data_IF_496107143084
#
_entry.id   IF_496107143084
#
_cell.length_a   1.000
_cell.length_b   1.000
_cell.length_c   1.000
_cell.angle_alpha   90.00
_cell.angle_beta   90.00
_cell.angle_gamma   90.00
#
_symmetry.space_group_name_H-M   'P 1'
#
loop_
_entity.id
_entity.type
_entity.pdbx_description
1 polymer ?
#
# COMPACT_ATOMS: atom_id res chain seq x y z
N UNK A 1 -18.49 7.19 -4.12
CA UNK A 1 -18.83 6.96 -2.97
C UNK A 1 -17.91 7.83 -1.79
N UNK A 2 -18.42 8.55 -0.99
CA UNK A 2 -17.70 9.36 0.11
C UNK A 2 -17.18 8.21 0.81
N UNK A 3 -15.85 7.57 1.05
CA UNK A 3 -15.63 7.38 2.12
C UNK A 3 -15.13 8.41 3.53
N UNK A 4 -15.35 8.01 4.57
CA UNK A 4 -14.90 8.88 5.78
C UNK A 4 -13.69 8.87 5.71
N UNK A 5 -12.74 10.10 5.57
CA UNK A 5 -11.13 10.10 5.86
C UNK A 5 -11.04 9.18 7.29
N UNK A 6 -10.09 8.18 7.19
CA UNK A 6 -10.08 7.63 8.72
C UNK A 6 -8.69 8.36 9.34
N UNK A 7 -9.29 8.85 11.07
CA UNK A 7 -8.63 9.68 11.54
C UNK A 7 -6.86 9.93 11.33
N UNK A 8 -6.58 8.33 11.16
CA UNK A 8 -4.92 8.27 11.20
C UNK A 8 -4.12 9.35 10.10
N UNK A 9 -5.12 9.12 8.57
CA UNK A 9 -4.83 10.51 7.52
C UNK A 9 -3.95 11.47 8.42
N UNK A 10 -4.84 12.19 9.48
CA UNK A 10 -4.18 13.21 9.77
C UNK A 10 -2.68 13.25 10.08
N UNK A 11 -2.52 12.11 10.21
CA UNK A 11 -0.74 11.90 10.86
C UNK A 11 0.13 12.24 9.63
N UNK A 12 -0.24 11.94 8.20
CA UNK A 12 0.59 12.62 7.19
C UNK A 12 0.95 14.02 7.42
N UNK A 13 1.95 14.15 7.44
CA UNK A 13 2.69 15.59 7.17
C UNK A 13 3.42 15.83 6.11
N UNK A 14 3.19 17.10 5.15
CA UNK A 14 3.87 17.17 4.22
C UNK A 14 5.16 18.23 4.67
N UNK A 15 5.99 17.33 4.64
CA UNK A 15 7.20 18.15 5.00
C UNK A 15 7.57 19.82 4.45
N UNK A 16 6.64 19.79 3.47
CA UNK A 16 7.24 20.70 2.76
C UNK A 16 8.98 20.57 1.57
N UNK A 17 9.36 19.98 1.87
CA UNK A 17 10.69 19.38 1.34
C UNK A 17 10.83 18.37 0.20
N UNK A 18 12.23 18.41 -0.54
CA UNK A 18 11.85 17.59 -1.83
C UNK A 18 13.59 17.14 -1.75
N UNK A 19 14.25 16.20 -2.00
CA UNK A 19 15.20 15.65 -2.73
C UNK A 19 15.58 16.05 -3.66
N UNK A 20 16.02 16.14 -4.76
CA UNK A 20 16.92 15.99 -6.20
C UNK A 20 17.56 15.10 -6.32
N UNK A 21 17.48 13.92 -7.01
CA UNK A 21 18.45 13.10 -7.68
C UNK A 21 19.59 13.88 -8.46
N UNK A 22 20.66 12.67 -8.81
CA UNK A 22 21.34 13.62 -9.61
C UNK A 22 21.19 13.61 -10.82
N UNK A 23 20.12 13.40 -11.60
CA UNK A 23 19.20 13.15 -13.00
C UNK A 23 17.99 14.22 -12.71
N UNK A 24 18.37 15.05 -11.25
CA UNK A 24 17.30 16.34 -11.99
C UNK A 24 15.68 16.04 -11.43
N UNK A 25 15.08 14.30 -10.97
CA UNK A 25 13.97 13.65 -10.61
C UNK A 25 13.80 14.22 -9.15
N UNK A 26 12.45 14.94 -8.63
CA UNK A 26 12.18 15.21 -7.43
C UNK A 26 11.38 14.33 -6.83
N UNK A 27 11.87 14.12 -5.79
CA UNK A 27 11.59 12.74 -4.48
C UNK A 27 11.14 13.90 -3.30
N UNK A 28 9.23 13.56 -3.12
CA UNK A 28 8.63 14.04 -2.44
C UNK A 28 9.40 13.70 -0.88
N UNK A 29 9.21 14.10 0.29
CA UNK A 29 9.56 13.95 1.51
C UNK A 29 8.23 14.00 2.41
N UNK A 30 7.59 13.25 2.91
CA UNK A 30 6.53 13.18 4.12
C UNK A 30 6.91 12.38 5.37
N UNK A 31 6.40 12.98 6.70
CA UNK A 31 6.51 12.59 7.98
C UNK A 31 5.09 11.78 8.03
N UNK A 32 5.42 10.75 8.72
CA UNK A 32 4.07 9.89 9.21
C UNK A 32 4.47 10.52 10.86
N UNK A 33 3.17 11.32 11.57
CA UNK A 33 3.95 11.71 12.97
C UNK A 33 2.83 10.43 13.61
N UNK A 34 2.42 9.92 13.93
CA UNK A 34 1.74 9.05 15.15
C UNK A 34 1.91 9.10 16.25
N UNK A 35 1.19 9.22 16.58
CA UNK A 35 0.92 9.90 18.25
C UNK A 35 0.10 8.33 18.76
N UNK A 36 0.26 8.37 19.97
CA UNK A 36 -0.20 7.20 21.16
C UNK A 36 -2.11 7.97 21.19
N UNK A 37 -2.39 7.95 20.84
CA UNK A 37 -3.77 8.17 20.69
C UNK A 37 -5.09 7.38 20.66
N UNK A 38 -5.09 6.78 21.60
CA UNK A 38 -6.08 5.32 21.98
C UNK A 38 -7.52 4.98 20.69
N UNK A 39 -7.93 6.83 20.92
CA UNK A 39 -9.41 6.63 19.26
C UNK A 39 -9.02 6.28 17.87
N UNK A 40 -7.89 7.37 17.93
CA UNK A 40 -7.22 6.95 16.39
C UNK A 40 -6.65 5.66 16.31
N UNK A 41 -5.73 5.52 17.16
CA UNK A 41 -5.36 3.62 17.43
C UNK A 41 -6.31 2.41 16.95
N UNK A 42 -7.76 2.82 17.75
CA UNK A 42 -8.57 2.04 17.71
C UNK A 42 -9.17 1.76 16.45
N UNK A 43 -9.57 3.33 16.06
CA UNK A 43 -10.19 3.56 14.22
C UNK A 43 -9.32 2.90 13.31
N UNK A 44 -7.92 2.95 13.44
CA UNK A 44 -6.98 2.45 12.43
C UNK A 44 -6.60 0.63 13.02
N UNK A 45 -6.76 0.50 13.46
CA UNK A 45 -6.81 -1.30 14.09
C UNK A 45 -7.97 -1.69 13.11
N UNK A 46 -9.08 -1.44 13.33
CA UNK A 46 -9.98 -1.74 12.52
C UNK A 46 -10.09 -1.63 10.78
N UNK A 47 -9.60 -0.65 10.20
CA UNK A 47 -9.23 0.27 9.40
C UNK A 47 -8.39 -1.18 8.51
N UNK A 48 -7.00 -1.37 9.50
CA UNK A 48 -5.83 -2.40 8.88
C UNK A 48 -6.40 -4.15 8.95
N UNK A 49 -7.41 -4.01 9.94
CA UNK A 49 -7.87 -5.72 9.88
C UNK A 49 -8.64 -6.21 8.96
N UNK A 50 -9.66 -4.78 8.38
CA UNK A 50 -10.34 -4.79 7.30
C UNK A 50 -9.44 -5.20 5.89
N UNK A 51 -8.67 -5.00 5.88
CA UNK A 51 -7.99 -5.12 4.08
C UNK A 51 -7.70 -6.78 4.28
N UNK A 52 -7.27 -7.65 5.65
CA UNK A 52 -7.28 -9.14 5.67
C UNK A 52 -8.82 -9.53 5.86
N UNK A 53 -9.17 -9.24 6.55
CA UNK A 53 -10.39 -10.01 6.67
C UNK A 53 -11.52 -8.85 7.36
N UNK A 54 -12.69 -8.81 6.75
CA UNK A 54 -14.01 -7.92 7.19
C UNK A 54 -14.63 -8.89 8.41
N UNK A 55 -14.83 -7.10 9.75
CA UNK A 55 -15.17 -8.32 10.83
C UNK A 55 -16.63 -8.74 10.49
N UNK A 56 -17.27 -8.73 9.90
CA UNK A 56 -18.45 -9.94 9.69
C UNK A 56 -17.98 -11.16 8.90
N UNK A 57 -17.26 -11.43 8.32
CA UNK A 57 -16.07 -12.71 7.69
C UNK A 57 -15.85 -13.56 8.98
N UNK A 58 -15.28 -12.97 9.82
CA UNK A 58 -14.33 -13.76 11.02
C UNK A 58 -14.85 -14.82 11.71
N UNK A 59 -15.80 -14.23 12.26
CA UNK A 59 -16.78 -15.64 12.75
C UNK A 59 -17.20 -16.69 11.80
N UNK A 60 -17.44 -16.73 10.56
CA UNK A 60 -17.40 -17.86 9.88
C UNK A 60 -16.40 -18.80 9.63
N UNK A 61 -15.47 -17.81 9.36
CA UNK A 61 -13.85 -18.27 8.79
C UNK A 61 -13.30 -19.13 10.16
N UNK A 62 -13.44 -18.98 11.28
CA UNK A 62 -12.91 -19.26 12.47
C UNK A 62 -13.51 -20.60 13.15
N UNK A 63 -14.67 -20.68 12.41
CA UNK A 63 -15.80 -21.62 13.18
C UNK A 63 -14.71 -23.24 13.27
N UNK A 64 -14.68 -23.32 12.40
CA UNK A 64 -14.02 -24.87 12.49
C UNK A 64 -12.46 -24.63 12.95
N UNK A 65 -11.97 -23.64 13.38
CA UNK A 65 -10.57 -23.58 14.14
C UNK A 65 -10.37 -24.11 15.62
N UNK A 66 -12.01 -23.56 16.62
CA UNK A 66 -12.00 -23.63 17.33
C UNK A 66 -11.39 -21.99 17.73
N UNK A 67 -10.58 -21.52 17.96
CA UNK A 67 -10.14 -20.08 18.10
C UNK A 67 -10.73 -18.91 17.88
N UNK A 68 -10.23 -18.13 18.85
CA UNK A 68 -10.91 -16.76 19.69
C UNK A 68 -10.45 -15.97 18.06
N UNK A 69 -11.16 -15.08 18.11
CA UNK A 69 -11.19 -14.09 16.94
C UNK A 69 -9.74 -13.38 16.87
N UNK A 70 -9.24 -13.23 18.01
CA UNK A 70 -8.07 -12.56 18.06
C UNK A 70 -6.48 -13.85 17.18
N UNK A 71 -7.26 -15.03 17.73
CA UNK A 71 -6.68 -16.26 17.30
C UNK A 71 -6.55 -16.73 16.28
N UNK A 72 -7.56 -16.40 15.78
CA UNK A 72 -7.51 -16.51 14.64
C UNK A 72 -6.80 -15.36 13.03
N UNK A 73 -7.33 -14.20 13.68
CA UNK A 73 -6.32 -13.13 13.03
C UNK A 73 -4.95 -12.97 13.13
N UNK A 74 -4.21 -13.84 14.30
CA UNK A 74 -2.46 -13.92 14.74
C UNK A 74 -2.09 -15.27 14.12
N UNK A 75 -3.09 -16.29 13.89
CA UNK A 75 -2.21 -17.44 13.48
C UNK A 75 -2.51 -17.87 12.08
N UNK A 76 -3.55 -17.52 11.38
CA UNK A 76 -3.95 -17.88 10.39
C UNK A 76 -4.49 -16.42 9.30
N UNK A 77 -4.67 -15.72 9.38
CA UNK A 77 -4.71 -14.20 8.47
C UNK A 77 -3.47 -13.15 8.74
N UNK A 78 -2.83 -12.95 9.49
CA UNK A 78 -1.83 -12.13 9.53
C UNK A 78 0.20 -12.65 9.17
N UNK A 79 0.71 -12.58 9.30
CA UNK A 79 1.82 -12.45 9.25
C UNK A 79 2.51 -12.89 10.69
N UNK A 80 3.39 -13.47 10.57
CA UNK A 80 4.00 -14.66 12.03
C UNK A 80 5.05 -13.15 12.74
N UNK A 81 4.87 -12.73 13.83
CA UNK A 81 5.13 -11.57 14.44
C UNK A 81 6.99 -11.85 14.24
N UNK A 82 7.15 -13.59 14.61
CA UNK A 82 8.74 -13.40 15.54
C UNK A 82 9.42 -14.61 13.97
N UNK A 83 8.88 -15.29 13.72
CA UNK A 83 8.85 -16.42 12.71
C UNK A 83 9.39 -16.00 11.21
N UNK A 84 10.29 -16.26 10.64
CA UNK A 84 10.64 -15.58 9.22
C UNK A 84 9.98 -16.37 8.35
N UNK A 85 9.55 -15.59 7.17
CA UNK A 85 9.65 -14.44 6.64
C UNK A 85 8.83 -13.59 7.79
N UNK A 86 8.04 -13.52 8.45
CA UNK A 86 6.69 -12.94 9.28
C UNK A 86 7.13 -11.46 9.21
N UNK A 87 8.19 -11.10 10.43
CA UNK A 87 8.78 -10.18 10.23
C UNK A 87 8.82 -8.91 9.25
N UNK A 88 9.61 -9.37 8.09
CA UNK A 88 9.63 -8.68 7.03
C UNK A 88 8.35 -8.61 6.08
N UNK A 89 7.56 -9.53 6.51
CA UNK A 89 6.02 -9.82 5.27
C UNK A 89 5.36 -8.51 6.44
N UNK A 90 4.81 -8.55 7.58
CA UNK A 90 4.03 -7.20 8.22
C UNK A 90 4.84 -6.14 7.91
N UNK A 91 6.37 -5.93 8.03
CA UNK A 91 6.21 -4.11 7.54
C UNK A 91 6.30 -4.53 5.60
N UNK A 92 6.30 -4.97 5.32
CA UNK A 92 5.34 -5.00 3.33
C UNK A 92 4.13 -4.46 3.54
N UNK A 93 3.75 -5.75 4.31
CA UNK A 93 2.63 -5.73 3.99
C UNK A 93 1.41 -4.27 4.84
N UNK A 94 2.44 -4.16 5.85
CA UNK A 94 1.81 -2.37 6.31
C UNK A 94 2.17 -1.55 5.38
N UNK A 95 2.98 -0.97 5.00
CA UNK A 95 3.86 -0.15 3.80
C UNK A 95 3.05 0.07 2.55
N UNK A 96 2.67 -1.43 2.11
CA UNK A 96 1.38 -1.52 0.79
C UNK A 96 -0.05 -0.47 1.25
N UNK A 97 0.09 -1.25 2.47
CA UNK A 97 -1.34 -0.09 3.42
C UNK A 97 -1.51 0.83 3.40
N UNK A 98 -0.20 1.76 3.96
CA UNK A 98 0.08 2.68 4.39
C UNK A 98 0.28 3.97 2.89
N UNK A 99 0.65 3.37 2.06
CA UNK A 99 0.78 3.53 0.88
C UNK A 99 -0.45 4.12 0.00
N UNK A 100 -1.38 2.65 0.30
CA UNK A 100 -2.53 2.89 -0.35
C UNK A 100 -3.66 3.85 0.10
N UNK A 101 -3.76 4.19 1.74
CA UNK A 101 -4.30 5.35 2.97
C UNK A 101 -3.26 6.58 2.08
N UNK A 102 -2.25 7.38 1.76
CA UNK A 102 -1.83 7.98 0.74
C UNK A 102 -2.32 8.13 -0.35
N UNK A 103 -2.75 7.38 -0.97
CA UNK A 103 -3.06 7.74 -2.49
C UNK A 103 -4.56 7.57 -2.41
N UNK A 104 -5.18 7.41 -1.66
CA UNK A 104 -7.02 7.75 -1.32
C UNK A 104 -6.94 8.82 -0.93
N UNK A 105 -6.42 9.09 0.22
CA UNK A 105 -6.83 10.09 1.05
C UNK A 105 -6.39 11.03 1.05
N UNK A 106 -4.79 10.94 0.81
CA UNK A 106 -4.28 12.39 0.59
C UNK A 106 -4.29 12.95 -1.17
N UNK A 107 -4.33 11.79 -2.09
CA UNK A 107 -4.00 12.04 -3.40
C UNK A 107 -4.94 11.97 -4.17
N UNK A 108 -6.97 11.85 -3.48
CA UNK A 108 -8.00 11.27 -3.44
C UNK A 108 -7.49 10.35 -5.10
N UNK A 109 -7.07 9.19 -4.89
CA UNK A 109 -7.23 7.72 -5.95
C UNK A 109 -8.42 7.22 -5.52
N UNK A 110 -8.96 6.22 -6.03
CA UNK A 110 -9.80 5.12 -5.62
C UNK A 110 -8.90 3.42 -5.63
N UNK A 111 -8.79 3.66 -4.51
CA UNK A 111 -8.11 2.46 -4.31
C UNK A 111 -9.22 0.93 -3.70
N UNK A 112 -8.82 -0.02 -4.60
CA UNK A 112 -9.94 -1.24 -4.53
C UNK A 112 -9.70 -2.34 -3.21
N UNK A 113 -8.52 -2.56 -2.77
CA UNK A 113 -7.89 -2.64 -1.50
C UNK A 113 -8.39 -4.21 -1.42
N UNK A 114 -7.99 -4.79 -2.78
CA UNK A 114 -8.84 -6.47 -2.52
C UNK A 114 -7.51 -6.88 -2.42
N UNK A 115 -6.07 -6.77 -2.02
CA UNK A 115 -4.77 -7.54 -2.45
C UNK A 115 -4.98 -8.59 -1.20
N UNK A 116 -4.90 -8.20 0.11
CA UNK A 116 -4.79 -8.84 1.53
C UNK A 116 -5.54 -9.95 1.47
N UNK A 117 -7.38 -9.72 1.85
CA UNK A 117 -7.96 -10.37 1.65
C UNK A 117 -8.31 -12.05 1.20
N UNK A 118 -7.93 -11.82 -0.03
CA UNK A 118 -7.39 -13.08 -0.66
C UNK A 118 -6.05 -14.04 -0.35
N UNK A 119 -5.51 -13.30 0.59
CA UNK A 119 -4.40 -14.02 1.29
C UNK A 119 -4.40 -15.03 1.46
N UNK A 120 -4.01 -16.11 1.56
CA UNK A 120 -4.43 -17.86 1.98
C UNK A 120 -3.43 -18.07 2.94
N UNK A 121 -1.86 -17.35 3.10
CA UNK A 121 -1.06 -17.98 3.78
C UNK A 121 -0.19 -17.05 4.55
N UNK A 122 -0.23 -16.31 5.82
CA UNK A 122 -0.24 -15.53 6.46
C UNK A 122 1.10 -14.97 6.05
N UNK A 123 2.27 -16.14 5.89
CA UNK A 123 3.68 -15.38 5.90
C UNK A 123 4.05 -15.04 4.34
N UNK A 124 3.20 -15.53 3.67
CA UNK A 124 3.71 -15.29 2.19
C UNK A 124 3.75 -13.52 1.46
N UNK A 125 4.45 -12.84 0.87
CA UNK A 125 3.92 -12.11 0.00
C UNK A 125 2.59 -12.34 -1.22
N UNK A 126 1.78 -11.29 -1.05
CA UNK A 126 1.08 -11.22 -2.24
C UNK A 126 2.31 -10.86 -3.52
N UNK A 127 1.23 -11.82 -4.74
CA UNK A 127 1.94 -11.80 -5.81
C UNK A 127 1.43 -10.48 -6.64
N UNK A 128 1.81 -10.19 -8.04
CA UNK A 128 1.31 -9.05 -8.52
C UNK A 128 2.19 -7.32 -8.10
N UNK A 129 1.55 -6.51 -8.69
CA UNK A 129 1.95 -4.90 -8.41
C UNK A 129 1.61 -4.61 -6.77
N UNK A 130 2.17 -3.62 -6.27
CA UNK A 130 2.13 -3.63 -4.99
C UNK A 130 0.59 -2.80 -4.46
N UNK A 131 0.94 -1.64 -5.27
CA UNK A 131 -0.21 -0.67 -5.09
C UNK A 131 -0.90 -0.12 -6.44
N UNK A 132 -2.48 -0.29 -6.78
CA UNK A 132 -2.91 -0.05 -8.43
C UNK A 132 -3.87 0.77 -7.73
N UNK A 133 -3.80 2.20 -8.47
CA UNK A 133 -4.75 3.10 -7.58
C UNK A 133 -5.21 4.07 -8.93
N UNK A 134 -6.81 4.37 -8.73
CA UNK A 134 -7.48 4.58 -10.39
C UNK A 134 -8.00 5.85 -10.44
N UNK A 135 -7.60 6.82 -10.68
CA UNK A 135 -8.81 8.42 -10.64
C UNK A 135 -9.53 8.10 -11.93
N UNK A 136 -10.75 8.60 -12.06
CA UNK A 136 -11.96 9.09 -12.73
C UNK A 136 -12.18 10.64 -12.98
N UNK A 137 -12.10 11.17 -14.23
CA UNK A 137 -12.22 12.52 -14.68
C UNK A 137 -13.82 12.52 -14.36
N UNK A 138 -14.57 11.43 -15.34
CA UNK A 138 -15.97 11.00 -15.12
C UNK A 138 -16.23 9.52 -14.87
N UNK A 139 -17.23 9.49 -13.61
CA UNK A 139 -17.58 8.22 -13.08
C UNK A 139 -18.56 7.59 -14.30
N UNK A 140 -19.31 8.14 -15.40
CA UNK A 140 -20.04 7.30 -16.17
C UNK A 140 -19.25 7.17 -17.15
N UNK A 141 -18.51 7.88 -17.82
CA UNK A 141 -17.55 7.85 -19.19
C UNK A 141 -16.40 8.01 -19.00
N UNK A 142 -15.33 6.69 -19.57
CA UNK A 142 -14.18 6.80 -19.87
C UNK A 142 -13.30 7.66 -20.76
N UNK A 143 -12.49 8.28 -19.87
CA UNK A 143 -11.69 9.22 -21.15
C UNK A 143 -10.12 9.11 -21.22
N UNK A 144 -9.39 9.46 -22.08
CA UNK A 144 -7.86 9.49 -21.92
C UNK A 144 -7.49 10.18 -20.74
N UNK A 145 -8.08 10.46 -19.72
CA UNK A 145 -7.39 11.55 -18.71
C UNK A 145 -7.76 10.91 -17.68
N UNK A 146 -8.40 9.90 -17.52
CA UNK A 146 -8.65 8.80 -16.66
C UNK A 146 -6.91 8.37 -16.06
N UNK A 147 -6.55 8.02 -14.96
CA UNK A 147 -5.25 7.76 -14.40
C UNK A 147 -5.36 6.31 -13.85
N UNK A 148 -4.57 5.65 -14.35
CA UNK A 148 -4.12 4.55 -13.60
C UNK A 148 -2.76 4.70 -12.75
N UNK A 149 -2.92 4.51 -11.76
CA UNK A 149 -0.81 4.83 -11.06
C UNK A 149 -0.98 3.31 -10.32
N UNK A 150 0.32 2.73 -10.16
CA UNK A 150 1.14 1.90 -9.65
C UNK A 150 2.06 1.88 -8.79
N UNK A 151 2.30 1.93 -7.70
CA UNK A 151 3.19 2.16 -7.18
C UNK A 151 3.83 0.83 -6.36
N UNK A 152 4.98 0.75 -6.30
CA UNK A 152 5.72 -0.03 -5.70
C UNK A 152 6.55 0.17 -4.25
N UNK A 153 6.01 -0.75 -3.05
CA UNK A 153 6.72 0.49 -2.04
C UNK A 153 7.59 -0.88 -1.33
N UNK A 154 9.04 -0.18 -0.63
CA UNK A 154 9.74 -1.00 0.13
C UNK A 154 9.95 -0.30 1.57
N UNK A 155 10.11 -0.99 2.42
CA UNK A 155 10.72 -0.63 3.81
C UNK A 155 11.39 -0.72 4.33
N UNK A 156 11.90 0.00 5.73
CA UNK A 156 13.42 -0.20 6.08
C UNK A 156 12.73 0.07 7.64
N UNK A 157 12.39 -0.20 8.58
CA UNK A 157 11.55 0.11 9.77
C UNK A 157 12.43 -0.57 10.59
N UNK A 158 13.99 -1.07 11.04
CA UNK A 158 14.73 -1.80 11.94
C UNK A 158 16.33 -1.83 11.49
N UNK A 159 17.30 -1.96 11.78
CA UNK A 159 18.90 -2.15 11.49
C UNK A 159 19.28 -1.05 11.87
N UNK A 160 20.83 -1.21 11.89
CA UNK A 160 21.44 0.06 11.57
C UNK A 160 22.13 0.60 10.45
N UNK A 161 22.18 -0.34 9.23
CA UNK A 161 22.83 0.50 8.32
C UNK A 161 21.54 1.23 7.29
N UNK A 162 21.66 2.17 6.55
CA UNK A 162 20.56 2.48 5.63
C UNK A 162 20.89 1.66 4.42
N UNK A 163 19.71 1.09 3.81
CA UNK A 163 19.53 0.27 2.92
C UNK A 163 19.05 1.57 1.26
N UNK A 164 19.34 0.80 -0.06
CA UNK A 164 18.79 2.25 -0.99
C UNK A 164 17.16 1.84 -1.24
N UNK A 165 16.38 1.74 -0.39
CA UNK A 165 15.15 1.49 -0.87
C UNK A 165 14.54 2.23 -1.71
N UNK A 166 14.92 3.33 -1.82
CA UNK A 166 14.17 3.90 -3.05
C UNK A 166 14.35 3.37 -4.23
N UNK A 167 15.61 2.94 -4.39
CA UNK A 167 16.42 2.82 -5.53
C UNK A 167 15.64 1.47 -5.87
N UNK A 168 16.03 0.42 -4.65
CA UNK A 168 15.04 -0.91 -4.58
C UNK A 168 13.57 -1.41 -5.19
N UNK A 169 12.98 0.18 -4.84
CA UNK A 169 11.47 0.34 -5.38
C UNK A 169 11.40 0.46 -6.82
N UNK A 170 12.38 1.51 -7.40
CA UNK A 170 12.36 1.94 -8.51
C UNK A 170 12.82 0.47 -9.57
N UNK A 171 13.85 0.08 -9.12
CA UNK A 171 14.18 -1.37 -9.64
C UNK A 171 13.27 -2.31 -9.61
N UNK A 172 11.84 -2.80 -8.60
CA UNK A 172 11.20 -3.37 -8.85
C UNK A 172 9.93 -3.21 -9.45
N UNK A 173 9.42 -1.73 -9.80
CA UNK A 173 8.62 -1.40 -10.40
C UNK A 173 8.33 -1.53 -11.64
N UNK A 174 9.71 -1.63 -12.10
CA UNK A 174 10.03 -1.83 -13.63
C UNK A 174 8.78 -3.24 -14.46
N UNK A 175 9.11 -4.08 -13.32
CA UNK A 175 8.72 -5.80 -13.21
C UNK A 175 6.84 -5.18 -13.45
N UNK A 176 6.57 -3.84 -12.69
CA UNK A 176 4.85 -3.68 -13.30
C UNK A 176 4.42 -3.60 -14.77
N UNK A 177 5.34 -3.00 -15.61
CA UNK A 177 4.67 -3.55 -16.43
C UNK A 177 4.20 -4.58 -17.33
N UNK A 178 5.21 -5.60 -16.69
CA UNK A 178 4.36 -7.25 -17.15
C UNK A 178 2.77 -7.93 -15.94
N UNK A 179 3.57 -7.53 -15.08
CA UNK A 179 2.62 -7.97 -13.64
C UNK A 179 0.82 -7.00 -14.04
N UNK A 180 1.05 -6.08 -14.34
CA UNK A 180 0.23 -4.89 -14.16
C UNK A 180 -1.40 -5.54 -15.23
N UNK A 181 -1.21 -6.37 -16.50
CA UNK A 181 -2.50 -7.43 -16.75
C UNK A 181 -3.37 -8.07 -15.97
N UNK A 182 -2.13 -8.97 -15.31
CA UNK A 182 -2.39 -9.71 -14.46
C UNK A 182 -3.32 -9.03 -13.09
N UNK A 183 -2.77 -8.23 -12.68
CA UNK A 183 -2.50 -7.40 -10.98
C UNK A 183 -4.67 -6.75 -11.59
N UNK A 184 -4.37 -6.40 -12.27
CA UNK A 184 -6.14 -5.62 -12.92
C UNK A 184 -7.06 -6.70 -13.12
N UNK A 185 -6.87 -8.05 -13.73
CA UNK A 185 -7.86 -9.19 -13.92
C UNK A 185 -7.96 -9.78 -12.37
N UNK A 186 -7.17 -9.48 -11.56
CA UNK A 186 -6.84 -9.85 -9.54
C UNK A 186 -7.98 -9.46 -9.06
N UNK A 187 -7.56 -7.99 -9.22
CA UNK A 187 -8.95 -7.21 -8.62
C UNK A 187 -10.32 -7.18 -9.34
N UNK A 188 -10.34 -7.41 -10.53
CA UNK A 188 -11.49 -7.61 -11.28
C UNK A 188 -12.37 -8.24 -10.76
N UNK A 189 -11.07 -9.61 -10.79
CA UNK A 189 -12.23 -10.98 -10.26
C UNK A 189 -12.68 -10.73 -8.73
N UNK A 190 -11.64 -10.61 -7.72
CA UNK A 190 -11.67 -10.04 -6.14
C UNK A 190 -13.06 -8.93 -6.23
N UNK A 191 -13.08 -8.14 -7.07
CA UNK A 191 -14.35 -7.26 -6.61
C UNK A 191 -15.91 -7.83 -6.74
N UNK A 192 -15.43 -8.84 -8.17
CA UNK A 192 -16.86 -9.87 -8.74
C UNK A 192 -17.51 -10.72 -7.60
N UNK A 193 -15.70 -11.53 -7.23
CA UNK A 193 -16.00 -12.26 -6.07
C UNK A 193 -17.12 -11.94 -4.62
N UNK A 194 -16.67 -10.08 -4.41
CA UNK A 194 -17.42 -9.41 -3.51
C UNK A 194 -18.35 -8.82 -3.28
N UNK A 195 -18.98 -9.17 -4.94
CA UNK A 195 -20.55 -8.89 -5.14
C UNK A 195 -20.37 -7.23 -5.68
N UNK A 196 -19.07 -6.63 -5.74
CA UNK A 196 -18.82 -5.39 -6.02
C UNK A 196 -18.71 -4.73 -7.83
N UNK A 197 -20.02 -5.64 -8.15
CA UNK A 197 -19.75 -5.92 -9.70
C UNK A 197 -20.02 -4.60 -10.80
N UNK A 198 -19.96 -3.33 -9.60
CA UNK A 198 -20.14 -1.56 -10.78
C UNK A 198 -18.76 -1.20 -10.71
N UNK A 199 -17.93 -1.57 -9.38
CA UNK A 199 -16.66 -1.43 -8.80
C UNK A 199 -15.98 -1.96 -9.64
N UNK A 200 -16.33 -3.67 -10.51
CA UNK A 200 -15.82 -4.72 -11.36
C UNK A 200 -15.40 -4.31 -12.71
N UNK A 201 -16.61 -3.29 -12.80
CA UNK A 201 -16.98 -3.30 -14.12
C UNK A 201 -16.02 -1.81 -14.90
N UNK A 202 -15.28 -0.66 -13.75
CA UNK A 202 -14.56 -0.05 -13.77
C UNK A 202 -13.01 0.12 -14.38
N UNK A 203 -12.71 -1.03 -13.44
CA UNK A 203 -11.45 -1.89 -13.94
C UNK A 203 -11.50 -2.05 -15.53
N UNK A 204 -11.94 -2.42 -16.33
CA UNK A 204 -12.57 -2.44 -17.71
C UNK A 204 -11.81 -1.68 -18.56
N UNK A 205 -12.15 0.41 -17.77
CA UNK A 205 -11.48 1.47 -18.68
C UNK A 205 -9.90 0.96 -18.48
N UNK A 206 -9.18 0.01 -18.13
CA UNK A 206 -7.88 0.51 -17.60
C UNK A 206 -7.32 -1.06 -18.54
N UNK A 207 -7.72 -1.93 -19.35
CA UNK A 207 -7.29 -3.25 -19.19
C UNK A 207 -7.25 -3.42 -21.10
N UNK A 208 -7.55 -2.35 -21.93
CA UNK A 208 -6.76 -2.11 -23.22
C UNK A 208 -6.72 -0.88 -23.56
N UNK A 209 -5.81 -0.14 -23.43
CA UNK A 209 -5.33 0.69 -23.37
C UNK A 209 -5.16 1.49 -24.89
N UNK A 210 -5.49 0.41 -26.07
CA UNK A 210 -5.26 0.55 -27.27
C UNK A 210 -6.65 0.86 -27.82
N UNK A 211 -7.51 0.26 -27.21
CA UNK A 211 -9.04 0.65 -27.61
C UNK A 211 -9.38 1.83 -26.65
N UNK A 212 -8.96 1.91 -25.60
CA UNK A 212 -9.51 2.91 -24.13
C UNK A 212 -8.07 3.76 -23.57
N UNK A 213 -7.62 4.72 -24.18
CA UNK A 213 -6.11 5.25 -23.58
C UNK A 213 -6.68 6.17 -22.28
N UNK A 214 -5.37 6.02 -21.76
CA UNK A 214 -5.52 6.47 -20.01
C UNK A 214 -4.21 6.97 -20.06
N UNK A 215 -4.07 8.10 -18.50
CA UNK A 215 -2.57 8.22 -18.41
C UNK A 215 -2.01 6.75 -17.23
N UNK A 216 -0.93 6.93 -17.56
CA UNK A 216 0.25 5.82 -16.50
C UNK A 216 0.79 6.60 -15.66
N UNK A 217 0.98 6.23 -14.26
CA UNK A 217 1.57 6.87 -13.52
C UNK A 217 2.48 5.96 -12.90
N UNK A 218 3.45 5.61 -12.95
CA UNK A 218 4.61 4.84 -11.86
C UNK A 218 4.92 5.51 -10.72
N UNK A 219 5.23 4.85 -9.63
CA UNK A 219 5.61 5.32 -8.22
C UNK A 219 6.52 4.26 -7.52
N UNK A 220 7.44 4.75 -6.66
CA UNK A 220 8.60 4.29 -6.04
C UNK A 220 8.71 5.04 -4.98
N UNK A 221 7.92 4.12 -3.87
CA UNK A 221 8.10 4.46 -2.29
C UNK A 221 9.04 4.12 -1.46
N UNK A 222 9.72 4.17 -0.52
CA UNK A 222 10.56 4.37 0.20
C UNK A 222 9.91 4.95 1.84
N UNK A 223 9.91 3.18 2.49
CA UNK A 223 9.51 4.21 4.06
C UNK A 223 10.65 3.66 4.90
N UNK A 224 10.80 4.39 5.75
CA UNK A 224 11.65 4.50 7.07
C UNK A 224 10.94 4.72 8.30
N UNK A 225 11.99 4.26 9.33
CA UNK A 225 12.19 4.79 10.49
C UNK A 225 13.53 5.92 10.28
N UNK A 226 12.64 7.21 11.24
CA UNK A 226 13.01 7.81 10.82
C UNK A 226 15.33 8.42 11.05
N UNK A 227 15.33 7.43 12.07
CA UNK A 227 16.54 7.27 12.35
C UNK A 227 17.49 6.63 11.32
N UNK A 228 16.75 5.99 10.22
CA UNK A 228 17.66 4.89 9.28
C UNK A 228 16.70 5.99 7.99
N UNK A 229 16.72 7.36 8.21
CA UNK A 229 16.11 8.27 6.93
C UNK A 229 17.48 8.66 6.71
N UNK A 230 17.72 8.81 5.19
CA UNK A 230 18.85 9.62 4.96
C UNK A 230 19.06 10.09 3.63
N UNK A 231 19.27 11.85 3.91
CA UNK A 231 18.71 12.46 2.13
C UNK A 231 19.86 11.97 1.54
N UNK A 232 20.99 11.99 1.60
CA UNK A 232 22.20 11.80 0.37
C UNK A 232 22.10 10.86 0.10
N UNK A 233 21.62 9.74 0.97
CA UNK A 233 21.21 8.19 0.12
C UNK A 233 20.00 8.05 -0.69
N UNK A 234 18.83 8.90 -0.36
CA UNK A 234 18.27 8.63 -0.87
C UNK A 234 18.33 9.72 -2.28
N UNK A 235 19.56 10.77 -2.56
CA UNK A 235 19.82 11.30 -3.80
C UNK A 235 20.25 10.62 -4.33
N UNK A 236 20.54 9.73 -4.19
CA UNK A 236 21.39 8.40 -5.17
C UNK A 236 20.73 7.91 -6.29
N UNK A 237 19.25 7.97 -5.69
CA UNK A 237 18.56 7.42 -7.02
C UNK A 237 18.65 7.80 -8.32
N UNK A 238 18.53 7.13 -8.93
CA UNK A 238 18.35 7.12 -10.20
C UNK A 238 17.11 6.59 -10.94
N UNK A 239 16.41 7.04 -12.28
CA UNK A 239 14.95 6.57 -12.88
C UNK A 239 15.30 6.56 -14.41
N UNK A 240 16.61 6.71 -14.96
CA UNK A 240 16.78 6.43 -16.33
C UNK A 240 16.58 5.41 -17.17
N UNK A 241 16.70 4.27 -16.47
CA UNK A 241 16.68 2.71 -16.83
C UNK A 241 15.02 2.87 -16.64
N UNK A 242 14.30 3.75 -16.32
CA UNK A 242 12.76 2.81 -15.94
C UNK A 242 11.48 3.02 -16.95
N UNK A 243 11.08 2.30 -17.58
CA UNK A 243 10.32 2.09 -19.20
C UNK A 243 9.56 3.35 -19.05
N UNK A 244 9.11 4.40 -17.64
CA UNK A 244 7.99 4.85 -17.49
C UNK A 244 8.71 6.63 -16.86
N UNK A 245 10.22 6.53 -17.39
CA UNK A 245 10.58 7.62 -16.91
C UNK A 245 10.15 9.25 -16.46
N UNK A 246 9.83 9.08 -17.29
CA UNK A 246 8.98 10.88 -17.51
C UNK A 246 7.92 10.95 -16.50
N UNK A 247 7.56 9.54 -16.07
CA UNK A 247 5.93 9.92 -15.64
C UNK A 247 5.90 8.84 -14.23
N UNK A 248 7.25 8.61 -13.76
CA UNK A 248 7.67 7.66 -12.43
C UNK A 248 7.35 9.06 -10.91
N UNK A 249 6.75 8.85 -10.05
CA UNK A 249 6.94 9.25 -9.03
C UNK A 249 7.92 8.83 -7.70
N UNK A 250 8.76 9.49 -7.50
CA UNK A 250 9.66 9.46 -6.69
C UNK A 250 8.79 10.14 -4.86
N UNK A 251 8.54 8.92 -3.89
CA UNK A 251 8.08 9.09 -2.73
C UNK A 251 8.92 8.56 -1.08
N UNK A 252 9.04 9.26 -0.32
CA UNK A 252 9.67 8.94 0.84
C UNK A 252 9.12 9.84 1.82
N UNK A 253 8.04 8.37 2.36
CA UNK A 253 7.71 8.45 3.90
C UNK A 253 8.35 8.27 4.99
N UNK A 254 8.63 9.12 6.58
CA UNK A 254 9.21 8.37 7.42
C UNK A 254 8.75 8.92 8.51
N UNK A 255 8.87 7.94 9.68
CA UNK A 255 8.12 8.02 10.99
C UNK A 255 9.12 7.60 12.12
N UNK A 256 8.80 8.13 13.44
CA UNK A 256 9.33 7.68 14.85
C UNK A 256 9.18 6.50 14.51
N UNK A 257 9.87 5.68 15.16
CA UNK A 257 9.76 4.34 15.81
C UNK A 257 8.53 3.04 15.01
N UNK A 258 8.58 3.07 13.55
CA UNK A 258 7.87 2.63 12.93
C UNK A 258 7.28 1.09 12.95
N UNK A 259 8.68 0.55 13.20
CA UNK A 259 8.65 -0.78 13.71
C UNK A 259 8.01 -1.51 14.75
N UNK A 260 8.00 -0.77 15.70
CA UNK A 260 7.13 -0.85 17.26
C UNK A 260 5.70 -0.08 16.83
N UNK A 261 4.85 0.74 15.60
CA UNK A 261 3.92 0.99 15.44
C UNK A 261 3.00 0.45 14.31
N UNK A 262 4.14 -1.03 13.87
CA UNK A 262 4.01 -1.79 12.88
C UNK A 262 3.27 -3.04 13.90
N UNK A 263 4.10 -3.56 14.91
CA UNK A 263 3.85 -4.33 15.62
C UNK A 263 2.20 -3.97 16.99
N UNK A 264 2.57 -2.76 17.32
CA UNK A 264 0.96 -2.47 17.80
C UNK A 264 0.14 -2.37 16.97
N UNK A 265 -0.22 -1.72 15.56
CA UNK A 265 -1.33 -2.19 14.96
C UNK A 265 -1.81 -3.50 14.63
N UNK A 266 -0.76 -4.85 14.38
CA UNK A 266 -1.22 -5.60 14.47
C UNK A 266 -1.70 -6.44 15.15
N UNK A 267 -1.47 -5.98 16.59
CA UNK A 267 -2.01 -6.86 18.71
C UNK A 267 -3.23 -5.85 18.44
N UNK A 268 -3.35 -4.78 18.01
CA UNK A 268 -4.49 -4.25 17.79
C UNK A 268 -5.75 -4.71 17.52
N UNK A 269 -5.44 -4.87 16.10
CA UNK A 269 -6.22 -5.51 14.94
C UNK A 269 -6.62 -6.64 15.58
N UNK A 270 -6.00 -7.51 15.76
CA UNK A 270 -6.58 -8.75 16.08
C UNK A 270 -7.17 -8.85 17.82
N UNK A 271 -6.94 -8.19 18.87
CA UNK A 271 -7.59 -7.78 20.12
C UNK A 271 -8.53 -7.19 19.95
N UNK A 272 -8.48 -6.15 19.52
CA UNK A 272 -10.36 -5.39 19.43
C UNK A 272 -10.74 -5.89 17.98
N UNK A 273 -10.93 -6.89 17.52
CA UNK A 273 -12.35 -8.10 16.72
C UNK A 273 -13.44 -8.06 17.23
#
# INVERSE_FOLDING_TARGET
MIHMTPEHVRWFADTGKSVTTSEGKEIKIWEFKHENDEEVLKGWSKHFRQHYCLDEEIDEFREGYGFSRAEFLEKIKFPDRYKAPGPSTRSGDFSEILVSDYLEFILSYWVPRTRYGSKTIGNESTKGCDVMAFKFINEEKETPEDTLAIFEAKAQFSGTTVKPRLQDAVNDSVKDQIRKAESLNAIKQQLYYKQKIQDAKLINRFQNPVDRPYKEVSGAVALFSSNLFNTEKIAETYVSEHPNEQNIQLLVIHGEDMMNLVHELYRRAADEA
#
